data_IF_258645819434
#
_entry.id   IF_258645819434
#
_cell.length_a   1.000
_cell.length_b   1.000
_cell.length_c   1.000
_cell.angle_alpha   90.00
_cell.angle_beta   90.00
_cell.angle_gamma   90.00
#
_symmetry.space_group_name_H-M   'P 1'
#
loop_
_entity.id
_entity.type
_entity.pdbx_description
1 polymer ?
#
# COMPACT_ATOMS: atom_id res chain seq x y z
N UNK A 1 -24.91 34.22 -21.06
CA UNK A 1 -24.58 32.88 -21.13
C UNK A 1 -22.89 32.67 -21.40
N UNK A 2 -22.51 32.26 -20.54
CA UNK A 2 -21.27 32.75 -20.59
C UNK A 2 -20.50 31.29 -20.67
N UNK A 3 -19.88 30.95 -21.57
CA UNK A 3 -19.16 29.69 -22.02
C UNK A 3 -17.90 29.43 -21.26
N UNK A 4 -18.11 28.73 -19.98
CA UNK A 4 -16.82 28.35 -19.16
C UNK A 4 -15.88 27.36 -20.34
N UNK A 5 -14.61 27.73 -21.35
CA UNK A 5 -14.15 26.84 -21.96
C UNK A 5 -12.97 25.98 -21.01
N UNK A 6 -13.29 24.79 -21.32
CA UNK A 6 -12.34 23.77 -20.75
C UNK A 6 -11.47 24.10 -20.95
N UNK A 7 -10.73 24.39 -19.25
CA UNK A 7 -9.31 24.01 -19.04
C UNK A 7 -8.39 23.21 -18.67
N UNK A 8 -8.56 21.91 -19.03
CA UNK A 8 -7.52 20.79 -18.97
C UNK A 8 -6.35 20.96 -19.20
N UNK A 9 -5.60 21.49 -18.77
CA UNK A 9 -4.34 21.83 -19.27
C UNK A 9 -3.58 20.47 -18.71
N UNK A 10 -3.04 19.86 -19.72
CA UNK A 10 -2.15 18.11 -18.69
C UNK A 10 -1.13 18.92 -18.53
N UNK A 11 -1.20 18.47 -17.35
CA UNK A 11 -0.28 19.01 -16.40
C UNK A 11 1.09 17.97 -15.74
N UNK A 12 2.05 18.10 -16.90
CA UNK A 12 2.88 17.14 -16.58
C UNK A 12 3.91 17.32 -15.60
N UNK A 13 3.10 16.86 -14.35
CA UNK A 13 3.60 16.70 -13.40
C UNK A 13 4.93 15.12 -13.59
N UNK A 14 6.15 15.62 -13.49
CA UNK A 14 6.97 14.68 -13.44
C UNK A 14 6.93 14.13 -11.82
N UNK A 15 5.90 13.68 -11.60
CA UNK A 15 5.29 12.49 -10.32
C UNK A 15 6.80 11.86 -10.12
N UNK A 16 6.99 12.12 -8.86
CA UNK A 16 8.53 11.55 -8.12
C UNK A 16 7.94 10.18 -7.85
N UNK A 17 8.15 9.42 -8.94
CA UNK A 17 8.09 7.76 -8.77
C UNK A 17 9.34 7.32 -8.35
N UNK A 18 9.88 7.84 -7.01
CA UNK A 18 10.84 7.45 -6.84
C UNK A 18 12.36 7.03 -7.35
N UNK A 19 13.36 6.53 -6.90
CA UNK A 19 14.65 6.37 -7.57
C UNK A 19 14.37 5.01 -7.81
N UNK A 20 15.23 4.33 -9.16
CA UNK A 20 15.66 3.15 -9.25
C UNK A 20 16.15 1.92 -8.26
N UNK A 21 15.34 0.93 -8.13
CA UNK A 21 16.47 0.02 -7.25
C UNK A 21 15.98 -1.54 -7.49
N UNK A 22 17.04 -2.77 -7.36
CA UNK A 22 15.88 -3.85 -7.56
C UNK A 22 16.19 -5.04 -6.57
N UNK A 23 14.88 -4.93 -6.20
CA UNK A 23 15.06 -6.49 -5.01
C UNK A 23 13.94 -7.45 -5.74
N UNK A 24 15.01 -8.13 -6.10
CA UNK A 24 13.95 -10.02 -6.29
C UNK A 24 13.20 -10.96 -5.24
N UNK A 25 12.36 -11.06 -4.78
CA UNK A 25 11.65 -12.44 -4.30
C UNK A 25 10.97 -13.52 -5.50
N UNK A 26 10.88 -14.82 -5.07
CA UNK A 26 10.31 -15.52 -6.20
C UNK A 26 8.83 -15.52 -6.83
N UNK A 27 7.72 -14.27 -5.95
CA UNK A 27 6.89 -14.09 -6.29
C UNK A 27 6.35 -12.29 -7.16
N UNK A 28 7.44 -11.47 -6.74
CA UNK A 28 8.04 -10.19 -7.04
C UNK A 28 9.09 -9.49 -7.06
N UNK A 29 9.52 -8.43 -8.35
CA UNK A 29 10.24 -7.77 -8.60
C UNK A 29 9.70 -6.38 -8.43
N UNK A 30 10.85 -5.64 -7.23
CA UNK A 30 11.07 -4.47 -6.73
C UNK A 30 11.78 -3.53 -7.61
N UNK A 31 11.60 -2.67 -8.73
CA UNK A 31 12.35 -1.80 -9.74
C UNK A 31 12.41 -0.32 -9.48
N UNK A 32 11.79 0.05 -7.86
CA UNK A 32 11.60 1.42 -8.07
C UNK A 32 11.32 1.34 -6.24
N UNK A 33 12.05 2.24 -5.88
CA UNK A 33 11.82 3.28 -4.14
C UNK A 33 11.99 4.37 -3.88
N UNK A 34 10.65 4.24 -2.86
CA UNK A 34 11.07 6.35 -2.46
C UNK A 34 11.43 5.94 -0.98
N UNK A 35 12.12 7.05 -1.13
CA UNK A 35 12.55 7.32 0.70
C UNK A 35 14.10 6.07 1.05
N UNK A 36 14.92 5.58 -0.09
CA UNK A 36 15.51 4.70 -0.13
C UNK A 36 15.17 3.38 0.39
N UNK A 37 14.28 2.57 0.31
CA UNK A 37 13.57 1.63 1.30
C UNK A 37 14.10 0.53 0.72
N UNK A 38 14.94 0.05 -0.54
CA UNK A 38 16.18 -0.63 -0.61
C UNK A 38 17.04 -1.02 0.16
N UNK A 39 17.37 0.59 0.48
CA UNK A 39 18.77 0.49 1.50
C UNK A 39 17.82 0.01 3.14
N UNK A 40 16.96 -0.34 3.34
CA UNK A 40 16.09 -0.46 4.46
C UNK A 40 15.60 -1.49 4.47
N UNK A 41 15.66 -2.38 3.26
CA UNK A 41 15.86 -3.91 3.07
C UNK A 41 16.16 -4.70 3.51
N UNK A 42 16.04 -6.19 3.68
CA UNK A 42 16.46 -7.24 3.93
C UNK A 42 15.97 -8.39 2.86
N UNK A 43 16.70 -9.81 2.80
CA UNK A 43 15.22 -10.73 2.22
C UNK A 43 15.98 -11.92 2.79
N UNK A 44 15.01 -12.92 2.84
CA UNK A 44 15.63 -13.97 3.65
C UNK A 44 14.25 -15.52 3.39
N UNK A 45 15.12 -15.86 1.68
CA UNK A 45 14.10 -16.71 1.45
C UNK A 45 13.14 -16.29 0.52
N UNK A 46 11.91 -16.24 1.49
CA UNK A 46 10.50 -15.79 0.45
C UNK A 46 10.27 -14.40 1.27
N UNK A 47 10.85 -14.21 2.36
CA UNK A 47 10.76 -13.17 2.79
C UNK A 47 11.19 -11.53 2.94
N UNK A 48 11.11 -10.79 2.75
CA UNK A 48 11.14 -9.29 2.89
C UNK A 48 11.14 -8.85 3.97
N UNK A 49 12.23 -8.11 4.73
CA UNK A 49 11.58 -6.90 5.70
C UNK A 49 12.12 -6.03 5.67
N UNK A 50 11.38 -4.53 5.92
CA UNK A 50 11.67 -3.41 5.41
C UNK A 50 11.84 -2.69 6.84
N UNK A 51 12.57 -1.67 6.93
CA UNK A 51 12.93 -1.14 8.42
C UNK A 51 12.44 0.33 8.42
N UNK A 52 11.78 0.89 8.97
CA UNK A 52 11.29 2.44 9.09
C UNK A 52 12.01 2.88 9.94
N UNK A 53 12.48 4.09 9.66
CA UNK A 53 13.10 5.15 11.14
C UNK A 53 12.01 5.64 11.75
N UNK A 54 12.28 6.38 13.09
CA UNK A 54 11.11 7.43 13.82
C UNK A 54 10.48 8.56 12.89
N UNK A 55 9.41 8.83 12.94
CA UNK A 55 8.50 9.96 12.52
C UNK A 55 8.54 10.05 10.84
N UNK A 56 8.47 8.32 9.94
CA UNK A 56 8.08 8.15 8.97
C UNK A 56 7.05 7.83 8.45
N UNK A 57 5.82 8.47 7.90
CA UNK A 57 4.82 8.21 7.48
C UNK A 57 4.42 8.55 6.00
N UNK A 58 3.42 8.05 5.70
CA UNK A 58 2.89 8.71 4.06
C UNK A 58 1.44 8.77 4.42
N UNK A 59 0.92 9.76 4.51
CA UNK A 59 -0.49 10.48 4.53
C UNK A 59 -0.27 11.76 3.96
N UNK A 60 -1.73 12.04 3.52
CA UNK A 60 -2.51 13.44 2.96
C UNK A 60 -3.40 14.16 3.53
N UNK A 61 -2.90 14.51 4.64
CA UNK A 61 -4.05 15.46 5.74
C UNK A 61 -5.28 16.22 4.93
N UNK A 62 -6.69 15.85 4.76
CA UNK A 62 -7.88 16.66 4.53
C UNK A 62 -7.81 17.71 5.12
N UNK A 63 -7.16 17.87 6.59
CA UNK A 63 -7.64 19.62 6.69
C UNK A 63 -5.96 20.05 6.19
N UNK A 64 -4.92 19.73 5.96
CA UNK A 64 -3.64 20.33 5.17
C UNK A 64 -2.72 20.76 6.23
N UNK A 65 -2.90 19.66 7.55
CA UNK A 65 -2.24 20.26 8.92
C UNK A 65 -0.57 19.09 8.93
N UNK A 66 -0.87 18.06 8.33
CA UNK A 66 -0.31 17.07 8.92
C UNK A 66 0.17 16.24 7.59
N UNK A 67 0.85 16.78 6.51
CA UNK A 67 0.96 15.36 5.34
C UNK A 67 2.62 15.21 5.06
N UNK A 68 2.77 13.85 5.33
CA UNK A 68 4.03 13.37 5.25
C UNK A 68 4.09 11.89 4.02
N UNK A 69 5.01 12.10 3.04
CA UNK A 69 5.14 10.90 2.18
C UNK A 69 6.48 10.32 2.39
N UNK A 70 7.04 10.42 3.88
CA UNK A 70 8.68 9.63 4.17
C UNK A 70 8.82 8.77 4.37
N UNK A 71 7.71 7.75 4.36
CA UNK A 71 7.25 5.77 4.81
C UNK A 71 8.52 5.67 3.83
N UNK A 72 9.25 4.42 3.77
CA UNK A 72 10.17 3.66 2.95
C UNK A 72 9.12 2.64 2.20
N UNK A 73 9.29 3.33 0.86
CA UNK A 73 7.84 2.61 -0.05
C UNK A 73 9.34 1.65 -1.03
N UNK A 74 8.96 0.39 -1.48
CA UNK A 74 9.45 -0.23 -2.37
C UNK A 74 8.34 -0.77 -3.45
N UNK A 75 8.57 -0.44 -4.86
CA UNK A 75 7.64 -0.17 -5.90
C UNK A 75 8.08 -1.09 -6.90
N UNK A 76 7.04 -2.36 -7.06
CA UNK A 76 6.83 -2.89 -8.05
C UNK A 76 6.11 -2.76 -9.64
N UNK A 77 7.02 -2.70 -10.58
CA UNK A 77 6.01 -1.93 -12.21
C UNK A 77 4.60 -2.77 -12.11
N UNK A 78 3.28 -2.49 -12.27
CA UNK A 78 2.30 -3.09 -12.81
C UNK A 78 1.63 -2.28 -13.89
N UNK A 79 1.25 -3.40 -15.01
CA UNK A 79 0.33 -2.79 -15.94
C UNK A 79 -1.12 -3.18 -15.95
N UNK A 80 -1.87 -1.74 -15.28
CA UNK A 80 -2.87 -1.39 -14.98
C UNK A 80 -4.11 -1.56 -15.96
N UNK A 81 -3.70 -2.03 -17.24
CA UNK A 81 -4.37 -2.28 -18.53
C UNK A 81 -4.83 -3.82 -18.04
N UNK A 82 -4.00 -4.75 -17.47
CA UNK A 82 -4.25 -6.07 -16.99
C UNK A 82 -5.06 -6.31 -15.32
N UNK A 83 -5.56 -7.56 -15.72
CA UNK A 83 -6.09 -8.15 -13.88
C UNK A 83 -4.91 -8.35 -13.18
N UNK A 84 -4.92 -7.77 -11.93
CA UNK A 84 -3.45 -8.64 -11.32
C UNK A 84 -4.12 -8.25 -9.35
N UNK A 85 -3.23 -9.67 -9.03
CA UNK A 85 -3.33 -9.57 -7.84
C UNK A 85 -2.19 -9.20 -6.96
N UNK A 86 -1.76 -8.65 -6.03
CA UNK A 86 -1.13 -8.51 -4.94
C UNK A 86 -1.08 -8.74 -3.37
N UNK A 87 -0.47 -9.98 -3.20
CA UNK A 87 -0.73 -11.16 -2.34
C UNK A 87 0.50 -11.10 -1.39
N UNK A 88 0.47 -10.78 0.28
CA UNK A 88 1.53 -10.91 1.13
C UNK A 88 0.80 -11.21 2.86
N UNK A 89 2.00 -12.20 2.94
CA UNK A 89 1.39 -12.20 4.70
C UNK A 89 2.41 -11.02 5.26
N UNK A 90 1.60 -10.18 6.19
CA UNK A 90 2.15 -9.00 6.87
C UNK A 90 2.50 -9.22 8.35
N UNK A 91 3.84 -8.39 8.83
CA UNK A 91 3.65 -9.31 10.38
C UNK A 91 4.69 -7.39 10.57
N UNK A 92 4.28 -6.36 10.82
CA UNK A 92 4.98 -5.31 11.71
C UNK A 92 5.64 -5.60 13.67
N UNK A 93 6.54 -5.12 13.55
CA UNK A 93 6.94 -5.07 14.78
C UNK A 93 6.35 -4.58 15.97
N UNK A 94 5.67 -3.68 15.70
CA UNK A 94 4.77 -2.50 16.62
C UNK A 94 4.84 -2.74 17.91
N UNK A 95 5.44 -1.39 17.93
CA UNK A 95 6.06 -0.88 19.01
C UNK A 95 4.84 0.54 19.72
N UNK A 96 5.03 1.33 18.71
CA UNK A 96 3.56 2.66 19.15
C UNK A 96 2.77 2.70 18.50
N UNK A 97 2.01 3.75 18.32
CA UNK A 97 0.75 4.23 17.60
C UNK A 97 1.14 4.44 16.31
N UNK A 98 0.66 4.17 15.60
CA UNK A 98 0.57 3.85 13.90
C UNK A 98 1.98 3.23 13.22
N UNK A 99 2.84 2.62 14.07
CA UNK A 99 3.30 1.76 13.46
C UNK A 99 2.42 0.45 12.42
N UNK A 100 2.79 0.38 11.27
CA UNK A 100 2.47 -0.66 10.60
C UNK A 100 3.28 -1.36 9.19
N UNK A 101 2.86 -2.45 8.88
CA UNK A 101 3.20 -2.81 7.26
C UNK A 101 2.06 -2.75 6.28
N UNK A 102 2.44 -2.12 5.62
CA UNK A 102 1.38 -1.95 4.47
C UNK A 102 1.61 -2.44 3.22
N UNK A 103 0.42 -2.80 2.49
CA UNK A 103 0.51 -2.94 0.93
C UNK A 103 -0.10 -1.52 0.36
N UNK A 104 0.27 -1.60 -1.39
CA UNK A 104 0.22 -0.24 -2.16
C UNK A 104 0.12 -0.28 -2.94
N UNK A 105 -1.15 0.64 -3.98
CA UNK A 105 -1.35 0.87 -5.44
C UNK A 105 -0.60 2.23 -5.57
N UNK A 106 0.15 2.69 -6.44
CA UNK A 106 1.20 3.49 -5.89
C UNK A 106 0.49 4.28 -7.78
N UNK A 107 0.38 5.50 -7.82
CA UNK A 107 0.51 6.10 -9.14
C UNK A 107 1.19 7.34 -8.79
N UNK A 108 1.02 7.85 -7.82
CA UNK A 108 1.85 9.23 -7.69
C UNK A 108 1.51 9.67 -6.21
N UNK A 109 2.44 11.09 -5.56
CA UNK A 109 2.17 11.31 -4.25
C UNK A 109 1.01 11.57 -3.92
N UNK A 110 -0.40 11.90 -4.81
CA UNK A 110 -1.69 12.62 -5.27
C UNK A 110 -2.89 11.88 -5.15
N UNK A 111 -2.18 10.06 -5.93
CA UNK A 111 -3.09 9.16 -6.18
C UNK A 111 -2.34 7.34 -6.12
N UNK A 112 -3.03 7.44 -4.53
CA UNK A 112 -2.22 5.96 -4.11
C UNK A 112 -3.54 5.91 -3.45
N UNK A 113 -3.35 3.99 -2.80
CA UNK A 113 -3.97 3.67 -1.91
C UNK A 113 -2.91 2.96 -0.75
N UNK A 114 -2.54 3.00 0.71
CA UNK A 114 -2.46 1.83 1.69
C UNK A 114 -3.12 1.36 2.15
N UNK A 115 -2.71 -0.04 2.03
CA UNK A 115 -3.52 -1.35 3.37
C UNK A 115 -2.68 -1.74 3.56
N UNK A 116 -2.70 -1.61 5.33
CA UNK A 116 -2.01 -1.80 6.06
C UNK A 116 -2.65 -3.05 7.69
N UNK A 117 -1.91 -3.67 8.11
CA UNK A 117 -2.10 -3.96 9.57
C UNK A 117 -1.09 -2.59 10.56
N UNK A 118 -2.30 -2.13 11.09
CA UNK A 118 -1.61 -0.95 12.09
C UNK A 118 -2.20 -0.59 13.21
N UNK A 119 -1.41 -0.30 14.35
CA UNK A 119 -1.82 -0.32 15.64
C UNK A 119 -2.14 1.25 15.93
N UNK A 120 -3.48 1.53 16.54
CA UNK A 120 -3.94 2.26 16.57
C UNK A 120 -3.83 3.73 17.51
N UNK A 121 -4.28 4.26 17.38
CA UNK A 121 -4.51 5.34 18.74
C UNK A 121 -4.84 5.12 20.33
N UNK A 122 -5.37 3.99 20.33
CA UNK A 122 -5.46 2.74 21.66
C UNK A 122 -4.83 1.58 21.81
N UNK A 123 -3.74 1.74 20.96
CA UNK A 123 -2.37 0.48 21.07
C UNK A 123 -3.56 -0.62 20.46
N UNK A 124 -4.61 -0.62 19.51
CA UNK A 124 -5.30 -1.64 19.66
C UNK A 124 -4.82 -2.15 18.07
N UNK A 125 -4.46 -3.05 17.39
CA UNK A 125 -3.49 -3.52 15.97
C UNK A 125 -5.09 -3.70 15.21
N UNK A 126 -5.02 -3.25 14.17
CA UNK A 126 -6.16 -3.91 13.18
C UNK A 126 -5.62 -3.04 11.71
N UNK A 127 -6.81 -3.98 10.49
CA UNK A 127 -6.56 -3.28 9.52
C UNK A 127 -7.23 -1.91 9.16
N UNK A 128 -6.17 -1.37 8.64
CA UNK A 128 -6.73 0.23 7.93
C UNK A 128 -6.38 0.15 6.49
N UNK A 129 -7.12 1.22 5.69
CA UNK A 129 -7.01 1.39 4.18
C UNK A 129 -6.99 3.06 4.29
N UNK A 130 -5.68 3.41 3.60
CA UNK A 130 -5.74 4.99 3.24
C UNK A 130 -6.15 4.77 1.65
N UNK A 131 -7.33 5.43 1.19
CA UNK A 131 -7.01 5.92 -0.58
C UNK A 131 -6.94 7.32 -0.68
N UNK A 132 -6.02 7.31 -1.29
CA UNK A 132 -5.99 9.18 -1.51
C UNK A 132 -5.98 9.47 -3.36
N UNK A 133 -6.89 10.59 -2.93
CA UNK A 133 -6.99 11.39 -4.08
C UNK A 133 -7.06 12.97 -3.71
N UNK A 134 -5.67 13.23 -4.08
CA UNK A 134 -5.30 14.70 -3.69
C UNK A 134 -5.10 14.45 -1.70
N UNK A 135 -6.17 14.42 -0.82
CA UNK A 135 -6.34 13.57 0.39
C UNK A 135 -6.72 12.53 0.66
N UNK A 136 -6.11 12.29 2.12
CA UNK A 136 -6.33 10.71 2.24
C UNK A 136 -7.94 10.70 3.14
N UNK A 137 -8.36 9.71 2.38
CA UNK A 137 -9.71 8.64 2.91
C UNK A 137 -9.07 7.61 3.81
N UNK A 138 -8.96 8.07 5.06
CA UNK A 138 -8.86 6.81 6.35
C UNK A 138 -10.25 5.91 6.38
N UNK A 139 -9.87 4.60 6.95
CA UNK A 139 -10.82 3.25 7.13
C UNK A 139 -10.07 2.84 8.00
N UNK A 140 -9.93 2.60 9.56
CA UNK A 140 -10.24 1.67 10.49
C UNK A 140 -11.30 0.78 9.73
N UNK A 141 -10.48 -0.63 10.28
CA UNK A 141 -11.70 -1.80 9.73
C UNK A 141 -11.26 -2.66 11.28
N UNK A 142 -11.31 -3.77 10.83
CA UNK A 142 -11.37 -4.76 12.03
C UNK A 142 -10.15 -5.20 12.74
N UNK A 143 -10.24 -4.88 14.46
CA UNK A 143 -9.49 -5.50 15.13
C UNK A 143 -8.80 -6.95 14.55
N UNK A 144 -7.49 -7.07 14.74
CA UNK A 144 -6.89 -8.35 14.50
C UNK A 144 -5.59 -8.49 15.88
N UNK A 145 -5.80 -9.59 16.62
CA UNK A 145 -5.44 -9.91 17.60
C UNK A 145 -3.81 -10.63 17.21
N UNK A 146 -4.05 -11.16 15.85
CA UNK A 146 -2.80 -11.69 15.69
C UNK A 146 -1.55 -11.04 15.28
N UNK A 147 0.18 -11.08 15.68
CA UNK A 147 0.74 -10.19 15.24
C UNK A 147 0.68 -9.94 13.35
N UNK A 148 -0.36 -10.66 13.09
CA UNK A 148 0.04 -10.72 11.66
C UNK A 148 -1.13 -11.26 10.77
N UNK A 149 -1.14 -10.75 9.59
CA UNK A 149 -2.22 -10.82 8.44
C UNK A 149 -2.01 -11.14 7.14
N UNK A 150 -2.79 -11.96 6.76
CA UNK A 150 -2.86 -12.07 4.80
C UNK A 150 -3.64 -10.69 4.24
N UNK A 151 -2.85 -9.81 3.69
CA UNK A 151 -3.67 -8.79 3.07
C UNK A 151 -3.10 -9.22 1.38
N UNK A 152 -4.19 -8.90 0.62
CA UNK A 152 -4.98 -9.25 -0.74
C UNK A 152 -5.02 -7.47 -1.02
N UNK A 153 -4.49 -7.58 -2.59
CA UNK A 153 -5.54 -6.32 -3.65
C UNK A 153 -5.20 -6.54 -4.83
N UNK A 154 -6.43 -7.04 -5.08
CA UNK A 154 -7.17 -7.48 -6.57
C UNK A 154 -7.56 -6.28 -7.51
N UNK A 155 -7.22 -6.43 -8.84
CA UNK A 155 -8.23 -5.72 -9.81
C UNK A 155 -8.52 -6.30 -10.74
N UNK A 156 -9.60 -5.85 -11.29
CA UNK A 156 -10.42 -6.46 -12.83
C UNK A 156 -9.95 -5.72 -14.39
N UNK A 157 -8.92 -4.33 -13.72
CA UNK A 157 -8.91 -3.67 -14.21
C UNK A 157 -9.81 -2.35 -14.58
N UNK A 158 -11.35 -2.43 -13.71
CA UNK A 158 -12.03 -1.40 -13.70
C UNK A 158 -12.43 -1.89 -12.19
N UNK A 159 -12.40 -2.57 -11.09
CA UNK A 159 -12.88 -2.57 -9.91
C UNK A 159 -11.40 -2.86 -8.93
N UNK A 160 -10.82 -2.26 -8.23
CA UNK A 160 -9.88 -2.44 -6.85
C UNK A 160 -10.48 -2.87 -5.76
N UNK A 161 -10.37 -4.11 -5.17
CA UNK A 161 -10.92 -4.50 -3.82
C UNK A 161 -9.68 -4.79 -2.85
N UNK A 162 -10.11 -4.57 -1.83
CA UNK A 162 -8.51 -4.88 -0.83
C UNK A 162 -9.32 -6.26 0.29
N UNK A 163 -8.64 -7.37 0.54
CA UNK A 163 -8.74 -7.93 1.45
C UNK A 163 -7.98 -8.50 2.46
N UNK A 164 -8.66 -9.08 3.72
CA UNK A 164 -7.99 -9.84 4.47
C UNK A 164 -8.40 -10.99 4.95
N UNK A 165 -7.45 -11.68 5.19
CA UNK A 165 -7.20 -13.24 6.16
C UNK A 165 -6.43 -13.44 6.96
N UNK A 166 -7.18 -14.31 8.33
CA UNK A 166 -6.45 -14.89 8.94
C UNK A 166 -5.63 -16.30 8.44
N UNK A 167 -5.92 -16.98 7.45
CA UNK A 167 -5.41 -18.11 7.12
C UNK A 167 -5.22 -18.72 5.62
N UNK A 168 -5.03 -17.47 5.06
CA UNK A 168 -5.19 -17.52 3.69
C UNK A 168 -6.03 -17.74 2.42
N UNK A 169 -7.44 -18.70 3.29
CA UNK A 169 -8.23 -19.00 2.88
C UNK A 169 -9.97 -18.48 2.69
N UNK A 170 -10.12 -17.93 4.01
CA UNK A 170 -11.20 -17.09 4.07
C UNK A 170 -10.86 -16.18 4.07
N UNK A 171 -11.57 -14.81 3.16
CA UNK A 171 -11.08 -13.47 2.85
C UNK A 171 -12.52 -12.22 3.56
N UNK A 172 -11.92 -11.91 4.00
CA UNK A 172 -12.91 -10.75 4.54
C UNK A 172 -12.46 -9.21 3.43
N UNK A 173 -13.72 -8.72 2.91
CA UNK A 173 -13.56 -7.38 2.13
C UNK A 173 -13.52 -6.28 3.32
N UNK A 174 -12.44 -5.55 2.99
CA UNK A 174 -12.14 -4.24 3.83
C UNK A 174 -12.96 -2.91 2.66
N UNK A 175 -12.22 -3.22 1.08
CA UNK A 175 -12.48 -2.10 0.41
C UNK A 175 -13.17 -2.37 -0.73
N UNK A 176 -14.00 -1.56 -1.25
CA UNK A 176 -14.35 -1.48 -2.76
C UNK A 176 -14.51 -0.67 -3.56
N UNK A 177 -13.71 -0.48 -4.93
CA UNK A 177 -14.28 0.92 -5.59
C UNK A 177 -13.42 0.93 -7.06
N UNK A 178 -13.38 1.98 -7.54
CA UNK A 178 -13.82 1.85 -9.21
C UNK A 178 -12.11 2.39 -9.77
N UNK A 179 -11.31 1.43 -10.16
CA UNK A 179 -10.42 1.61 -10.86
C UNK A 179 -9.90 2.82 -11.51
N UNK A 180 -9.33 4.35 -11.06
CA UNK A 180 -9.54 5.29 -11.73
C UNK A 180 -7.72 5.37 -12.22
N UNK A 181 -6.99 4.95 -11.85
CA UNK A 181 -5.78 4.64 -11.58
C UNK A 181 -5.02 4.63 -13.20
N UNK A 182 -3.59 5.39 -13.36
CA UNK A 182 -3.11 5.17 -15.36
C UNK A 182 -2.59 3.47 -15.20
N UNK A 183 -2.75 3.14 -16.39
CA UNK A 183 -2.16 2.52 -17.21
C UNK A 183 -0.65 1.79 -16.91
N UNK A 184 0.13 2.94 -16.45
CA UNK A 184 1.21 2.79 -15.51
C UNK A 184 1.34 2.72 -13.59
N UNK A 185 1.30 1.97 -13.42
CA UNK A 185 0.77 1.57 -11.98
C UNK A 185 2.01 0.65 -11.04
N UNK A 186 2.04 1.23 -9.55
CA UNK A 186 3.01 0.33 -9.02
C UNK A 186 2.22 -0.49 -7.56
N UNK A 187 2.72 -1.52 -7.78
CA UNK A 187 2.14 -2.42 -6.67
C UNK A 187 3.70 -2.27 -5.70
N UNK A 188 3.13 -2.24 -4.39
CA UNK A 188 3.97 -1.73 -3.52
C UNK A 188 3.89 -2.77 -1.68
N UNK A 189 5.49 -2.04 -1.28
CA UNK A 189 5.36 -2.99 0.65
C UNK A 189 6.24 -1.52 0.62
N UNK A 190 5.33 -1.50 2.32
CA UNK A 190 6.06 -0.05 3.34
C UNK A 190 6.30 -0.63 4.63
N UNK A 191 6.73 -0.13 5.68
CA UNK A 191 6.84 0.21 6.66
C UNK A 191 6.94 1.54 7.36
N UNK A 192 6.00 1.54 8.55
CA UNK A 192 6.09 3.10 9.06
C UNK A 192 6.40 2.80 10.35
N UNK A 193 6.31 4.23 11.08
CA UNK A 193 6.43 4.98 12.29
C UNK A 193 6.42 5.67 12.64
N UNK A 194 5.04 6.71 12.60
CA UNK A 194 5.03 7.98 13.04
C UNK A 194 5.21 8.85 14.07
N UNK A 195 5.08 7.69 15.03
CA UNK A 195 5.28 8.25 16.68
C UNK A 195 6.25 7.53 16.81
N UNK A 196 6.65 6.51 16.43
CA UNK A 196 7.69 5.68 17.36
C UNK A 196 9.14 5.91 17.11
N UNK A 197 10.15 5.19 17.56
CA UNK A 197 11.42 5.01 17.60
C UNK A 197 11.55 4.66 16.03
N UNK A 198 11.21 3.93 15.82
CA UNK A 198 11.26 3.12 14.16
C UNK A 198 10.86 1.59 14.67
N UNK A 199 10.17 1.23 13.30
CA UNK A 199 9.61 0.00 12.95
C UNK A 199 10.17 -1.16 11.98
N UNK A 200 10.32 -2.66 12.26
CA UNK A 200 10.75 -3.48 11.01
C UNK A 200 9.24 -4.12 10.89
N UNK A 201 9.01 -4.11 9.20
CA UNK A 201 7.62 -5.08 9.17
C UNK A 201 8.53 -6.05 7.95
N UNK A 202 8.13 -7.49 8.41
CA UNK A 202 8.11 -8.52 7.34
C UNK A 202 6.79 -8.93 6.85
N UNK A 203 7.46 -8.86 5.48
CA UNK A 203 6.47 -9.42 4.55
C UNK A 203 6.84 -10.89 3.96
N UNK A 204 5.78 -11.77 3.81
CA UNK A 204 6.12 -13.15 3.79
C UNK A 204 5.33 -13.40 2.48
N UNK A 205 6.44 -14.25 1.25
CA UNK A 205 5.66 -14.74 0.10
C UNK A 205 4.87 -13.45 -0.45
N UNK A 206 5.69 -12.21 -0.72
CA UNK A 206 4.77 -11.13 -1.43
C UNK A 206 4.50 -12.12 -2.90
N UNK A 207 3.52 -12.13 -3.76
CA UNK A 207 3.68 -12.21 -4.90
C UNK A 207 2.60 -11.21 -5.32
N UNK A 208 2.79 -10.82 -7.01
CA UNK A 208 2.25 -10.11 -8.19
C UNK A 208 1.66 -11.11 -8.72
N UNK A 209 0.39 -11.22 -9.28
CA UNK A 209 0.27 -12.34 -10.51
C UNK A 209 -0.92 -11.34 -11.52
N UNK A 210 -0.83 -12.06 -12.08
CA UNK A 210 -1.33 -10.98 -13.65
C UNK A 210 -2.38 -11.87 -13.85
N UNK A 211 -3.63 -12.06 -12.29
CA UNK A 211 -5.07 -12.76 -12.00
C UNK A 211 -5.82 -11.99 -11.22
N UNK A 212 -6.65 -12.12 -11.29
CA UNK A 212 -7.64 -10.96 -10.25
C UNK A 212 -9.06 -11.93 -9.75
N UNK A 213 -9.72 -11.75 -8.42
CA UNK A 213 -10.50 -12.49 -7.60
C UNK A 213 -11.84 -12.89 -9.07
N UNK A 214 -12.61 -13.91 -8.64
CA UNK A 214 -13.69 -13.43 -9.83
C UNK A 214 -14.65 -13.71 -9.14
N UNK A 215 -15.07 -13.29 -7.82
CA UNK A 215 -15.99 -12.81 -6.71
C UNK A 215 -15.53 -11.97 -5.76
N UNK A 216 -15.66 -10.54 -6.63
CA UNK A 216 -15.18 -9.45 -5.36
C UNK A 216 -15.84 -9.55 -4.47
N UNK A 217 -17.23 -9.92 -3.28
CA UNK A 217 -17.27 -9.41 -2.28
C UNK A 217 -17.18 -10.81 -1.72
N UNK A 218 -16.24 -11.54 -1.75
CA UNK A 218 -15.85 -12.82 -1.48
C UNK A 218 -14.49 -12.84 -1.15
N UNK A 219 -13.70 -12.18 -2.35
CA UNK A 219 -12.16 -12.33 -2.81
C UNK A 219 -12.01 -13.27 -2.96
N UNK A 220 -12.65 -14.14 -3.74
CA UNK A 220 -11.35 -15.91 -3.93
C UNK A 220 -12.16 -15.81 -5.60
#
# INVERSE_FOLDING_TARGET
MNNMENRAGARDSTDNLGTPCSLQLPGIHFTRCLNQADEYASIDGAAITISSAARRDYFNDPNGKLSNNTAPVLLAELDNTRPFTLTAMVRPGFHTSYDAGALYLFASERLWQKFALERDERGVTRVVSVRTVDTSDDNNHQSIAAPEVYLKISSDTRTVGLYFSTDKVSWNLARLYGNDYPPRLYAGLSSQSPLGSGNASTFIDPVLSADCVNDFRLGV
#
